data_IF_124255737076
#
_entry.id   IF_124255737076
#
_cell.length_a   1.000
_cell.length_b   1.000
_cell.length_c   1.000
_cell.angle_alpha   90.00
_cell.angle_beta   90.00
_cell.angle_gamma   90.00
#
_symmetry.space_group_name_H-M   'P 1'
#
loop_
_entity.id
_entity.type
_entity.pdbx_description
1 polymer ?
#
# COMPACT_ATOMS: atom_id res chain seq x y z
N UNK A 1 -25.41 -36.18 3.94
CA UNK A 1 -24.84 -34.44 4.20
C UNK A 1 -23.52 -34.21 3.98
N UNK A 2 -22.47 -34.06 3.54
CA UNK A 2 -21.19 -33.71 3.74
C UNK A 2 -21.31 -32.57 5.34
N UNK A 3 -20.53 -32.66 6.29
CA UNK A 3 -20.12 -32.24 6.72
C UNK A 3 -19.95 -30.96 7.26
N UNK A 4 -18.89 -30.21 5.74
CA UNK A 4 -18.95 -28.97 4.87
C UNK A 4 -19.86 -28.68 4.46
N UNK A 5 -21.18 -28.75 4.14
CA UNK A 5 -22.49 -27.99 3.99
C UNK A 5 -23.10 -27.23 5.08
N UNK A 6 -22.76 -28.61 6.15
CA UNK A 6 -23.61 -27.67 7.25
C UNK A 6 -22.56 -26.90 8.04
N UNK A 7 -21.33 -26.83 7.86
CA UNK A 7 -20.42 -25.62 8.42
C UNK A 7 -20.61 -24.60 7.78
N UNK A 8 -20.80 -24.90 6.38
CA UNK A 8 -20.48 -23.38 5.40
C UNK A 8 -22.24 -22.82 5.74
N UNK A 9 -23.18 -23.60 5.98
CA UNK A 9 -24.80 -22.99 6.22
C UNK A 9 -24.20 -22.02 7.65
N UNK A 10 -23.86 -22.71 8.54
CA UNK A 10 -23.82 -22.63 9.58
C UNK A 10 -22.45 -21.16 10.34
N UNK A 11 -21.50 -21.03 9.40
CA UNK A 11 -20.59 -20.00 9.42
C UNK A 11 -20.73 -19.04 8.49
N UNK A 12 -21.59 -19.12 7.89
CA UNK A 12 -22.51 -17.98 7.02
C UNK A 12 -20.92 -17.61 5.40
N UNK A 13 -21.07 -15.81 5.22
CA UNK A 13 -20.65 -15.56 4.20
C UNK A 13 -19.27 -14.87 5.68
N UNK A 14 -18.17 -15.54 4.88
CA UNK A 14 -16.76 -15.11 5.58
C UNK A 14 -15.58 -14.06 4.98
N UNK A 15 -16.19 -13.80 3.87
CA UNK A 15 -15.71 -13.19 2.76
C UNK A 15 -15.70 -11.33 3.66
N UNK A 16 -14.29 -10.76 3.72
CA UNK A 16 -14.74 -9.08 3.67
C UNK A 16 -15.33 -8.56 2.48
N UNK A 17 -16.01 -7.43 3.33
CA UNK A 17 -16.80 -6.35 2.01
C UNK A 17 -15.53 -5.85 1.78
N UNK A 18 -14.41 -5.67 1.33
CA UNK A 18 -13.56 -5.00 1.48
C UNK A 18 -13.38 -5.29 -0.58
N UNK A 19 -13.19 -3.78 -1.15
CA UNK A 19 -12.67 -2.70 -1.06
C UNK A 19 -14.24 -1.49 -0.82
N UNK A 20 -15.40 -2.36 -0.95
CA UNK A 20 -16.49 -1.55 -0.61
C UNK A 20 -17.36 -1.44 0.72
N UNK A 21 -16.45 -2.01 1.69
CA UNK A 21 -15.99 -1.48 2.89
C UNK A 21 -14.76 -1.05 3.50
N UNK A 22 -14.72 -0.29 5.11
CA UNK A 22 -13.23 -0.91 5.37
C UNK A 22 -13.01 -2.43 6.18
N UNK A 23 -11.94 -2.66 6.14
CA UNK A 23 -11.60 -4.15 6.70
C UNK A 23 -10.75 -3.58 8.38
N UNK A 24 -11.39 -3.70 9.13
CA UNK A 24 -10.43 -3.59 10.38
C UNK A 24 -9.08 -4.08 10.66
N UNK A 25 -8.78 -5.15 10.22
CA UNK A 25 -7.50 -5.88 9.71
C UNK A 25 -6.44 -4.70 9.30
N UNK A 26 -6.60 -4.22 7.89
CA UNK A 26 -6.19 -3.69 6.87
C UNK A 26 -6.01 -2.32 7.45
N UNK A 27 -6.98 -1.54 8.03
CA UNK A 27 -7.08 -0.13 8.61
C UNK A 27 -6.43 -0.10 9.70
N UNK A 28 -5.97 -1.18 10.70
CA UNK A 28 -5.13 -1.16 12.09
C UNK A 28 -3.50 -1.39 11.31
N UNK A 29 -3.06 -1.58 10.24
CA UNK A 29 -2.08 -1.34 9.72
C UNK A 29 -1.57 -0.69 9.86
N UNK A 30 0.16 -0.08 10.54
CA UNK A 30 0.54 0.91 10.23
C UNK A 30 1.48 1.01 8.44
N UNK A 31 1.32 2.22 7.90
CA UNK A 31 1.57 2.13 6.76
C UNK A 31 3.41 2.84 7.01
N UNK A 32 3.79 3.50 6.02
CA UNK A 32 5.27 4.39 5.78
C UNK A 32 4.70 5.71 7.03
N UNK A 33 5.61 6.30 7.43
CA UNK A 33 5.62 7.71 8.07
C UNK A 33 5.02 8.43 7.03
N UNK A 34 4.23 9.57 7.20
CA UNK A 34 3.57 10.90 6.98
C UNK A 34 4.08 12.35 7.32
N UNK A 35 3.95 12.70 7.12
CA UNK A 35 4.45 14.29 6.84
C UNK A 35 3.11 15.64 7.30
N UNK A 36 2.98 15.61 8.91
CA UNK A 36 1.96 16.19 9.09
C UNK A 36 1.75 17.45 8.88
N UNK A 37 3.31 18.17 9.25
CA UNK A 37 3.12 19.45 9.37
C UNK A 37 4.54 19.73 8.13
N UNK A 38 4.07 20.11 6.84
CA UNK A 38 5.24 20.70 5.99
C UNK A 38 6.24 21.33 6.46
N UNK A 39 5.74 22.19 7.17
CA UNK A 39 7.11 23.97 7.09
C UNK A 39 6.92 23.40 8.64
N UNK A 40 7.72 22.50 9.72
CA UNK A 40 8.06 22.42 11.27
C UNK A 40 9.40 23.72 11.48
N UNK A 41 9.03 23.88 12.79
CA UNK A 41 10.34 24.94 13.32
C UNK A 41 11.64 23.11 13.45
N UNK A 42 12.82 23.68 13.04
CA UNK A 42 13.84 22.94 12.76
C UNK A 42 14.12 22.03 11.63
N UNK A 43 13.48 22.34 10.61
CA UNK A 43 13.58 21.70 9.48
C UNK A 43 14.80 20.87 9.11
N UNK A 44 15.76 21.65 9.12
CA UNK A 44 16.50 21.15 8.77
C UNK A 44 17.98 20.05 9.45
N UNK A 45 17.48 19.73 10.73
CA UNK A 45 17.98 18.86 11.36
C UNK A 45 16.91 17.31 11.15
N UNK A 46 15.77 17.38 10.61
CA UNK A 46 14.87 16.00 9.94
C UNK A 46 15.42 15.15 9.46
N UNK A 47 16.35 15.27 7.92
CA UNK A 47 17.17 14.24 7.41
C UNK A 47 18.16 13.98 7.97
N UNK A 48 18.97 14.21 9.13
CA UNK A 48 19.73 13.06 10.26
C UNK A 48 18.94 11.50 10.45
N UNK A 49 17.83 12.12 11.04
CA UNK A 49 17.32 11.14 11.89
C UNK A 49 16.29 9.75 10.93
N UNK A 50 16.63 10.25 10.11
CA UNK A 50 16.41 8.75 8.98
C UNK A 50 17.20 7.91 8.47
N UNK A 51 17.45 6.41 8.80
CA UNK A 51 18.71 5.62 8.73
C UNK A 51 18.49 5.40 6.80
N UNK A 52 17.61 5.21 6.50
CA UNK A 52 17.46 5.45 4.64
C UNK A 52 17.46 5.81 4.15
N UNK A 53 17.51 7.66 5.07
CA UNK A 53 17.47 9.09 3.81
C UNK A 53 16.45 8.84 2.97
N UNK A 54 15.19 8.66 3.82
CA UNK A 54 13.82 8.92 3.11
C UNK A 54 13.55 10.44 3.20
N UNK A 55 13.76 11.18 4.32
CA UNK A 55 13.83 12.80 4.58
C UNK A 55 14.16 13.39 4.19
N UNK A 56 13.74 14.54 3.44
CA UNK A 56 14.40 15.72 2.89
C UNK A 56 13.96 17.34 3.31
N UNK A 57 15.28 17.57 3.83
CA UNK A 57 14.64 19.20 4.08
C UNK A 57 14.98 20.03 3.05
N UNK A 58 14.08 20.78 2.40
CA UNK A 58 13.72 21.94 0.86
C UNK A 58 14.20 23.48 1.54
N UNK A 59 15.04 24.18 0.80
CA UNK A 59 15.26 25.60 0.90
C UNK A 59 14.59 26.53 1.68
N UNK A 60 12.97 25.88 1.22
CA UNK A 60 11.73 26.77 1.33
C UNK A 60 11.44 26.64 3.12
N UNK A 61 12.25 26.07 3.88
CA UNK A 61 12.19 25.32 4.76
C UNK A 61 11.33 24.09 5.24
N UNK A 62 10.23 23.80 3.64
CA UNK A 62 9.66 22.36 3.83
C UNK A 62 10.45 21.19 4.24
N UNK A 63 9.42 20.36 4.78
CA UNK A 63 10.16 18.89 5.12
C UNK A 63 9.10 17.87 3.95
N UNK A 64 10.07 16.67 3.32
CA UNK A 64 9.99 15.84 2.34
C UNK A 64 9.96 14.67 2.82
N UNK A 65 9.33 13.76 2.72
CA UNK A 65 9.52 12.10 3.22
C UNK A 65 9.25 11.14 2.04
N UNK A 66 10.29 10.60 1.55
CA UNK A 66 10.27 9.31 0.30
C UNK A 66 9.41 7.94 1.04
N UNK A 67 8.09 7.67 0.94
CA UNK A 67 7.96 6.90 1.61
C UNK A 67 8.12 5.36 0.78
N UNK A 68 8.75 5.71 -0.33
CA UNK A 68 9.17 4.63 -1.27
C UNK A 68 10.51 3.81 -0.84
N UNK A 69 11.24 4.94 0.48
CA UNK A 69 12.49 4.86 0.87
C UNK A 69 12.19 4.39 2.83
N UNK A 70 10.74 4.30 3.08
CA UNK A 70 10.30 4.25 4.42
C UNK A 70 10.45 2.93 5.11
N UNK A 71 11.53 2.93 5.78
CA UNK A 71 11.57 1.03 6.35
C UNK A 71 10.71 0.66 7.48
N UNK A 72 9.61 1.93 8.14
CA UNK A 72 8.87 1.78 9.18
C UNK A 72 9.72 1.55 10.57
N UNK A 73 10.64 2.37 10.38
CA UNK A 73 11.60 2.45 12.09
C UNK A 73 11.12 3.25 12.83
N UNK A 74 10.14 4.07 12.80
CA UNK A 74 9.65 4.99 13.48
C UNK A 74 10.11 6.00 14.05
N UNK A 75 11.76 6.16 13.81
CA UNK A 75 12.24 6.91 14.58
C UNK A 75 11.87 8.62 14.89
N UNK A 76 11.63 8.66 12.66
CA UNK A 76 11.13 10.59 12.90
C UNK A 76 9.75 11.06 13.80
N UNK A 77 8.72 9.46 14.03
CA UNK A 77 8.08 9.57 14.44
C UNK A 77 7.62 9.87 16.23
N UNK A 78 8.69 8.90 16.81
CA UNK A 78 9.27 8.84 17.98
C UNK A 78 9.72 10.19 18.50
N UNK A 79 10.77 10.91 17.78
CA UNK A 79 11.34 12.04 18.31
C UNK A 79 10.95 13.18 17.37
N UNK A 80 10.00 13.32 16.25
CA UNK A 80 9.12 14.71 16.04
C UNK A 80 7.64 14.63 15.82
N UNK A 81 6.88 13.82 16.52
CA UNK A 81 5.70 13.53 16.76
C UNK A 81 4.60 14.81 16.07
N UNK A 82 5.31 16.13 16.43
CA UNK A 82 5.10 17.26 15.83
C UNK A 82 4.76 17.37 14.67
N UNK A 83 5.68 17.11 13.54
CA UNK A 83 5.86 16.89 12.25
C UNK A 83 5.53 15.51 11.80
N UNK A 84 6.00 14.15 12.03
CA UNK A 84 5.60 13.14 11.55
C UNK A 84 4.64 12.44 12.01
N UNK A 85 3.65 11.42 11.28
CA UNK A 85 2.95 10.27 12.02
C UNK A 85 3.14 9.25 11.45
N UNK A 86 2.23 8.38 11.54
CA UNK A 86 1.45 6.99 10.58
C UNK A 86 0.60 7.25 9.23
N UNK A 87 0.91 6.50 8.48
CA UNK A 87 -0.56 6.65 7.81
C UNK A 87 -0.79 4.83 8.06
N UNK A 88 -2.47 4.88 7.94
CA UNK A 88 -3.26 3.75 8.35
C UNK A 88 -3.64 3.24 7.40
N UNK A 89 -3.43 2.13 7.45
CA UNK A 89 -4.67 1.32 6.44
C UNK A 89 -3.87 0.63 5.03
N UNK A 90 -4.17 0.31 4.28
CA UNK A 90 -3.73 -0.25 2.61
C UNK A 90 -3.19 0.88 1.74
N UNK A 91 -2.25 2.02 2.19
CA UNK A 91 -1.40 3.33 1.83
C UNK A 91 -0.53 2.59 1.00
N UNK A 92 -0.15 3.79 0.29
CA UNK A 92 1.57 3.39 -0.51
C UNK A 92 1.32 3.04 -1.35
N UNK A 93 0.51 2.74 -2.32
CA UNK A 93 0.50 2.52 -3.63
C UNK A 93 0.17 3.56 -4.41
N UNK A 94 1.15 3.72 -5.48
CA UNK A 94 1.57 5.25 -5.76
C UNK A 94 1.62 4.35 -7.81
N UNK A 95 0.90 5.75 -8.90
CA UNK A 95 1.52 5.54 -10.01
C UNK A 95 2.91 5.28 -10.61
N UNK A 96 3.80 6.58 -10.03
CA UNK A 96 4.70 6.84 -10.17
C UNK A 96 5.64 6.98 -8.94
N UNK A 97 6.75 6.99 -9.17
CA UNK A 97 7.90 7.13 -7.80
C UNK A 97 7.64 8.50 -6.98
N UNK A 98 7.69 9.68 -8.05
CA UNK A 98 7.62 10.80 -7.52
C UNK A 98 5.95 10.60 -6.55
N UNK A 99 5.07 10.66 -6.37
CA UNK A 99 3.46 10.37 -6.03
C UNK A 99 4.09 9.42 -4.19
N UNK A 100 4.96 8.75 -4.35
CA UNK A 100 5.24 8.29 -3.00
C UNK A 100 6.26 9.06 -1.86
N UNK A 101 6.57 10.23 -2.44
CA UNK A 101 7.04 11.94 -1.70
C UNK A 101 6.06 12.37 -1.13
N UNK A 102 5.82 12.66 0.27
CA UNK A 102 4.85 13.61 0.97
C UNK A 102 5.42 14.78 1.65
N UNK A 103 4.87 15.44 1.89
CA UNK A 103 3.37 15.38 1.50
C UNK A 103 3.19 15.50 -0.06
N UNK A 104 2.43 15.17 -0.56
CA UNK A 104 2.00 14.64 -2.23
C UNK A 104 1.68 16.27 -2.76
N UNK A 105 1.33 16.13 -4.52
CA UNK A 105 0.98 17.24 -4.48
C UNK A 105 -0.49 17.88 -4.14
N UNK A 106 -1.23 18.44 -3.72
CA UNK A 106 -2.19 19.09 -2.84
C UNK A 106 -3.53 17.77 -3.99
N UNK A 107 -4.27 17.77 -3.38
CA UNK A 107 -5.98 16.96 -3.69
C UNK A 107 -6.32 17.96 -4.05
N UNK A 108 -6.23 18.35 -5.55
CA UNK A 108 -6.61 19.12 -6.27
C UNK A 108 -7.73 18.34 -7.22
N UNK A 109 -9.21 19.22 -7.78
CA UNK A 109 -9.87 18.10 -8.63
C UNK A 109 -9.18 17.68 -9.90
N UNK A 110 -8.39 18.82 -10.33
CA UNK A 110 -7.37 18.70 -11.31
C UNK A 110 -6.91 17.52 -11.23
N UNK A 111 -5.70 16.93 -10.39
CA UNK A 111 -4.70 16.49 -9.93
C UNK A 111 -5.49 14.89 -9.47
N UNK A 112 -6.33 15.17 -9.25
CA UNK A 112 -7.20 13.72 -8.68
C UNK A 112 -8.01 13.57 -10.55
N UNK A 113 -8.55 14.37 -11.11
CA UNK A 113 -8.73 13.82 -12.33
C UNK A 113 -7.84 13.15 -13.23
N UNK A 114 -6.05 13.95 -13.26
CA UNK A 114 -5.40 13.53 -13.80
C UNK A 114 -4.69 12.19 -13.25
N UNK A 115 -4.67 11.63 -12.10
CA UNK A 115 -4.62 10.95 -11.24
C UNK A 115 -5.66 9.69 -12.00
N UNK A 116 -6.84 9.42 -11.99
CA UNK A 116 -7.78 8.69 -12.19
C UNK A 116 -7.95 8.68 -13.85
N UNK A 117 -7.55 9.55 -14.46
CA UNK A 117 -7.46 9.45 -16.01
C UNK A 117 -6.18 8.27 -16.43
N UNK A 118 -4.85 8.66 -15.58
CA UNK A 118 -3.52 7.92 -15.84
C UNK A 118 -3.61 6.62 -15.48
N UNK A 119 -4.55 6.47 -14.27
CA UNK A 119 -5.04 5.05 -13.46
C UNK A 119 -5.94 4.44 -14.90
N UNK A 120 -6.78 4.23 -15.32
CA UNK A 120 -7.55 4.56 -15.94
C UNK A 120 -6.75 3.62 -17.42
N UNK A 121 -6.52 4.88 -17.93
CA UNK A 121 -5.39 4.65 -19.13
C UNK A 121 -4.06 2.96 -19.32
N UNK A 122 -3.48 2.83 -17.58
CA UNK A 122 -3.36 1.71 -17.41
C UNK A 122 -3.83 1.06 -17.32
N UNK A 123 -5.25 0.65 -16.46
CA UNK A 123 -5.86 -0.76 -16.14
C UNK A 123 -7.05 -0.98 -17.06
N UNK A 124 -7.58 0.09 -17.99
CA UNK A 124 -8.78 0.06 -18.92
C UNK A 124 -8.48 -1.52 -19.70
N UNK A 125 -7.39 -2.37 -20.03
CA UNK A 125 -7.20 -3.49 -20.87
C UNK A 125 -7.33 -4.18 -20.14
N UNK A 126 -6.82 -4.60 -18.47
CA UNK A 126 -7.07 -5.81 -17.21
C UNK A 126 -8.57 -6.15 -17.19
N UNK A 127 -9.43 -5.41 -17.20
CA UNK A 127 -10.99 -5.33 -16.81
C UNK A 127 -10.96 -6.00 -15.45
N UNK A 128 -11.40 -6.88 -15.22
CA UNK A 128 -11.66 -8.01 -14.36
C UNK A 128 -11.17 -9.45 -14.04
N UNK A 129 -10.25 -9.60 -14.58
CA UNK A 129 -9.48 -10.58 -15.55
C UNK A 129 -8.39 -10.46 -14.93
N UNK A 130 -7.73 -10.02 -14.19
CA UNK A 130 -5.84 -9.75 -13.94
C UNK A 130 -4.90 -10.94 -13.54
N UNK A 131 -4.07 -11.68 -14.03
CA UNK A 131 -3.49 -12.41 -13.82
C UNK A 131 -1.77 -11.70 -13.50
N UNK A 132 -1.68 -12.31 -11.88
CA UNK A 132 -0.13 -11.97 -11.38
C UNK A 132 0.44 -13.13 -11.14
N UNK A 133 1.73 -13.06 -11.68
CA UNK A 133 2.46 -13.91 -11.31
C UNK A 133 3.27 -12.84 -10.60
N UNK A 134 3.56 -13.53 -8.91
CA UNK A 134 4.29 -13.38 -8.25
C UNK A 134 5.82 -13.26 -8.26
N UNK A 135 6.87 -12.67 -8.11
CA UNK A 135 8.10 -12.99 -8.16
C UNK A 135 9.09 -12.76 -6.74
N UNK A 136 9.52 -13.34 -5.90
CA UNK A 136 10.01 -13.09 -5.21
C UNK A 136 11.79 -13.20 -5.44
N UNK A 137 12.26 -11.75 -4.48
CA UNK A 137 13.41 -11.65 -5.42
C UNK A 137 14.59 -10.91 -4.26
N UNK A 138 14.34 -11.61 -2.84
CA UNK A 138 15.14 -11.67 -2.10
C UNK A 138 14.25 -11.23 -0.63
N UNK A 139 13.08 -11.82 0.00
CA UNK A 139 12.28 -11.60 1.14
C UNK A 139 12.59 -12.43 2.05
N UNK A 140 11.98 -12.37 3.27
CA UNK A 140 12.51 -12.91 4.89
C UNK A 140 10.93 -14.14 4.23
N UNK A 141 10.74 -14.18 3.89
CA UNK A 141 9.03 -15.08 3.36
C UNK A 141 7.16 -14.37 4.44
N UNK A 142 7.48 -12.96 4.75
CA UNK A 142 6.61 -12.88 5.80
C UNK A 142 5.64 -11.97 4.35
N UNK A 143 6.59 -11.32 3.05
CA UNK A 143 5.30 -10.93 2.25
C UNK A 143 4.51 -12.05 1.36
N UNK A 144 5.12 -13.02 1.36
CA UNK A 144 4.63 -14.44 0.83
C UNK A 144 3.30 -14.59 1.47
N UNK A 145 3.50 -15.29 2.72
CA UNK A 145 2.50 -15.55 3.01
C UNK A 145 1.27 -14.76 3.68
N UNK A 146 1.48 -13.16 3.65
CA UNK A 146 0.77 -12.53 3.34
C UNK A 146 -0.07 -12.45 1.56
N UNK A 147 0.83 -12.20 0.71
CA UNK A 147 0.10 -13.13 -0.64
C UNK A 147 -0.59 -14.20 -0.25
N UNK A 148 -0.35 -15.45 0.39
CA UNK A 148 -1.35 -16.12 0.17
C UNK A 148 -2.34 -16.72 1.12
N UNK A 149 -2.50 -15.59 2.03
CA UNK A 149 -3.44 -15.48 3.29
C UNK A 149 -4.78 -14.23 1.95
N UNK A 150 -4.41 -13.77 0.89
CA UNK A 150 -5.48 -13.32 -0.14
C UNK A 150 -6.24 -14.45 -0.72
N UNK A 151 -5.84 -15.22 -0.92
CA UNK A 151 -6.81 -16.58 -1.81
C UNK A 151 -7.03 -17.41 -0.45
N UNK A 152 -7.39 -17.25 0.48
CA UNK A 152 -8.17 -17.53 2.11
C UNK A 152 -9.87 -17.09 1.53
N UNK A 153 -10.49 -17.84 2.04
CA UNK A 153 -11.97 -17.30 2.08
C UNK A 153 -12.28 -16.05 3.03
N UNK A 154 -11.75 -15.68 3.35
CA UNK A 154 -11.75 -14.20 4.08
C UNK A 154 -11.54 -12.87 3.13
N UNK A 155 -10.18 -13.41 2.48
CA UNK A 155 -9.72 -12.26 1.50
C UNK A 155 -10.52 -12.59 0.03
N UNK A 156 -10.56 -14.01 -0.35
CA UNK A 156 -10.93 -14.00 -1.37
C UNK A 156 -10.93 -13.28 -2.79
N UNK A 157 -9.24 -13.45 -3.19
CA UNK A 157 -9.20 -11.67 -3.67
C UNK A 157 -9.77 -12.20 -5.53
N UNK A 158 -9.88 -13.39 -5.50
CA UNK A 158 -10.49 -13.75 -6.72
C UNK A 158 -11.87 -13.05 -7.22
N UNK A 159 -12.89 -12.62 -6.49
CA UNK A 159 -13.81 -12.04 -6.12
C UNK A 159 -13.88 -10.48 -7.17
N UNK A 160 -12.07 -10.18 -6.75
CA UNK A 160 -11.79 -8.42 -7.25
C UNK A 160 -11.87 -9.02 -8.47
N UNK A 161 -11.33 -10.32 -8.91
CA UNK A 161 -11.16 -10.70 -10.48
C UNK A 161 -9.68 -10.25 -10.87
N UNK A 162 -8.85 -10.87 -9.52
CA UNK A 162 -7.47 -11.22 -9.85
C UNK A 162 -7.45 -12.55 -9.20
N UNK A 163 -5.92 -12.94 -9.92
CA UNK A 163 -5.75 -14.39 -10.12
C UNK A 163 -4.47 -14.47 -10.13
N UNK A 164 -3.90 -15.88 -8.82
CA UNK A 164 -2.16 -15.97 -9.17
C UNK A 164 -2.10 -17.23 -10.24
N UNK A 165 -1.09 -16.84 -10.90
CA UNK A 165 -0.98 -17.81 -12.15
C UNK A 165 0.76 -17.73 -11.87
N UNK A 166 0.92 -19.79 -11.93
CA UNK A 166 2.23 -20.29 -11.91
C UNK A 166 3.27 -19.76 -12.55
N UNK A 167 2.69 -19.27 -14.21
CA UNK A 167 3.61 -19.13 -15.00
C UNK A 167 3.71 -17.65 -15.70
N UNK A 168 5.33 -16.69 -15.60
CA UNK A 168 5.20 -15.67 -16.25
C UNK A 168 4.33 -15.44 -17.59
N UNK A 169 4.37 -16.40 -18.29
CA UNK A 169 3.81 -16.36 -19.84
C UNK A 169 2.09 -16.81 -19.91
N UNK A 170 1.49 -16.72 -18.68
CA UNK A 170 0.55 -16.52 -18.47
C UNK A 170 -0.30 -15.49 -17.56
N UNK A 171 0.94 -14.14 -17.14
CA UNK A 171 0.67 -13.35 -16.48
C UNK A 171 0.32 -11.97 -17.18
N UNK A 172 -0.76 -11.08 -17.03
CA UNK A 172 -0.60 -9.74 -17.03
C UNK A 172 -0.06 -8.67 -16.49
N UNK A 173 0.46 -9.27 -14.90
CA UNK A 173 1.25 -8.60 -14.17
C UNK A 173 2.30 -9.07 -13.40
N UNK A 174 3.70 -8.90 -13.23
CA UNK A 174 4.47 -9.08 -12.23
C UNK A 174 4.17 -8.77 -10.96
N UNK A 175 4.06 -9.30 -9.98
CA UNK A 175 4.42 -8.75 -8.45
C UNK A 175 5.46 -9.05 -7.64
N UNK A 176 6.69 -8.36 -7.72
CA UNK A 176 7.64 -8.64 -7.45
C UNK A 176 8.00 -8.03 -5.62
N UNK A 177 8.46 -8.89 -4.88
CA UNK A 177 8.46 -8.92 -3.21
C UNK A 177 10.56 -9.36 -3.60
N UNK A 178 10.80 -8.15 -1.72
CA UNK A 178 12.49 -8.40 -2.01
C UNK A 178 12.79 -7.11 -0.95
#
# INVERSE_FOLDING_TARGET
MSPWVLRGLRDGVVTTRWPARPDPYADGWRGPAAVLDPHPAGAADAASMCPTGAISSQTDGSVRLDQGRCILCGRCVEQRPDTFGWTHGLTGAALTRESLVVPQIPETEQNLAATRAALRARTAALRRSVHLRHVDAGSDGAEEQEIAALLNPVYDIHRLGIFFTASPRHADVLLVTG
#
